data_IF_191949953683
#
_entry.id   IF_191949953683
#
_cell.length_a   1.000
_cell.length_b   1.000
_cell.length_c   1.000
_cell.angle_alpha   90.00
_cell.angle_beta   90.00
_cell.angle_gamma   90.00
#
_symmetry.space_group_name_H-M   'P 1'
#
loop_
_entity.id
_entity.type
_entity.pdbx_description
1 polymer ?
#
# COMPACT_ATOMS: atom_id res chain seq x y z
N UNK A 1 1.41 16.92 -16.81
CA UNK A 1 0.34 16.89 -15.85
C UNK A 1 1.16 16.33 -14.25
N UNK A 2 0.47 17.07 -13.02
CA UNK A 2 1.04 16.50 -11.75
C UNK A 2 0.30 15.34 -11.22
N UNK A 3 0.97 14.64 -10.62
CA UNK A 3 0.46 13.04 -10.66
C UNK A 3 -0.42 13.45 -9.20
N UNK A 4 -1.30 12.23 -9.03
CA UNK A 4 -1.65 12.08 -7.70
C UNK A 4 -0.56 11.08 -6.60
N UNK A 5 -0.13 11.63 -5.82
CA UNK A 5 0.62 11.04 -4.91
C UNK A 5 -0.26 9.94 -4.36
N UNK A 6 0.26 8.85 -3.72
CA UNK A 6 -0.66 7.52 -2.74
C UNK A 6 0.80 7.25 -2.04
N UNK A 7 -0.07 7.45 -0.95
CA UNK A 7 0.88 6.44 0.37
C UNK A 7 0.16 5.94 0.92
N UNK A 8 0.60 4.64 1.20
CA UNK A 8 0.38 3.13 1.94
C UNK A 8 0.78 2.84 2.62
N UNK A 9 0.39 2.62 3.63
CA UNK A 9 1.06 1.38 4.97
C UNK A 9 0.05 0.48 5.11
N UNK A 10 0.52 -0.03 6.37
CA UNK A 10 -0.29 -1.40 7.04
C UNK A 10 0.55 -1.80 7.82
N UNK A 11 -0.44 -2.12 8.97
CA UNK A 11 -0.05 -2.73 10.45
C UNK A 11 -0.97 -4.17 10.53
N UNK A 12 -0.30 -4.80 11.39
CA UNK A 12 -0.74 -6.40 11.53
C UNK A 12 -0.58 -6.93 12.85
N UNK A 13 -1.45 -7.71 13.46
CA UNK A 13 -1.31 -8.17 14.50
C UNK A 13 -1.21 -9.66 14.01
N UNK A 14 0.14 -10.34 13.98
CA UNK A 14 0.25 -12.03 13.37
C UNK A 14 -0.26 -12.82 14.40
N UNK A 15 -0.86 -12.81 15.66
CA UNK A 15 -1.25 -13.53 16.00
C UNK A 15 -2.78 -13.54 15.63
N UNK A 16 -3.49 -12.45 15.99
CA UNK A 16 -4.98 -12.58 16.17
C UNK A 16 -5.12 -12.39 14.63
N UNK A 17 -4.10 -12.42 13.64
CA UNK A 17 -4.56 -11.87 11.98
C UNK A 17 -5.04 -10.77 11.65
N UNK A 18 -5.12 -9.82 12.95
CA UNK A 18 -6.13 -8.90 11.78
C UNK A 18 -5.32 -8.00 11.91
N UNK A 19 -5.41 -6.81 10.93
CA UNK A 19 -5.11 -6.08 10.34
C UNK A 19 -5.59 -4.21 10.11
N UNK A 20 -4.77 -3.81 9.52
CA UNK A 20 -5.24 -2.03 9.23
C UNK A 20 -4.51 -1.41 8.12
N UNK A 21 -4.96 -1.23 7.14
CA UNK A 21 -4.53 -0.89 6.19
C UNK A 21 -5.00 0.60 6.22
N UNK A 22 -3.84 1.69 5.83
CA UNK A 22 -4.18 3.14 5.87
C UNK A 22 -4.01 3.77 4.44
N UNK A 23 -4.34 4.85 3.84
CA UNK A 23 -3.73 5.25 2.72
C UNK A 23 -4.41 7.00 1.91
N UNK A 24 -3.58 7.68 1.92
CA UNK A 24 -3.10 8.88 1.79
C UNK A 24 -3.46 9.46 0.33
N UNK A 25 -4.21 9.68 -0.27
CA UNK A 25 -4.28 10.15 -1.92
C UNK A 25 -3.94 11.77 -1.94
N UNK A 26 -3.05 12.13 -2.51
CA UNK A 26 -2.63 13.53 -2.61
C UNK A 26 -2.84 13.99 -3.71
N UNK A 27 -3.87 14.86 -4.08
CA UNK A 27 -4.11 15.50 -5.49
C UNK A 27 -3.34 16.57 -5.67
N UNK A 28 -3.50 16.91 -7.11
CA UNK A 28 -2.03 18.24 -7.70
C UNK A 28 -2.45 19.18 -7.25
N UNK A 29 -3.67 19.28 -6.50
CA UNK A 29 -4.14 20.96 -6.02
C UNK A 29 -3.19 20.85 -4.98
N UNK A 30 -2.88 22.23 -4.53
CA UNK A 30 -1.94 22.20 -3.11
C UNK A 30 -2.93 22.33 -2.03
N UNK A 31 -2.62 21.66 -1.07
CA UNK A 31 -3.46 21.53 0.35
C UNK A 31 -2.81 21.39 1.64
N UNK A 32 -3.06 22.30 2.74
CA UNK A 32 -1.93 22.09 3.57
C UNK A 32 -2.10 20.76 4.78
N UNK A 33 -1.18 20.63 4.94
CA UNK A 33 -0.64 19.56 5.88
C UNK A 33 -1.98 19.00 6.87
N UNK A 34 -2.55 20.17 7.37
CA UNK A 34 -3.73 19.88 8.18
C UNK A 34 -4.96 19.18 7.19
N UNK A 35 -5.16 19.62 6.06
CA UNK A 35 -6.47 18.98 5.54
C UNK A 35 -5.82 17.95 4.99
N UNK A 36 -4.56 17.42 4.51
CA UNK A 36 -3.88 16.19 4.21
C UNK A 36 -4.25 14.67 5.38
N UNK A 37 -3.79 15.48 6.36
CA UNK A 37 -4.05 14.93 7.41
C UNK A 37 -5.33 13.77 7.55
N UNK A 38 -6.51 15.14 7.43
CA UNK A 38 -7.66 14.75 7.50
C UNK A 38 -8.17 13.66 6.56
N UNK A 39 -7.54 13.30 5.44
CA UNK A 39 -7.61 12.74 4.77
C UNK A 39 -7.38 10.87 4.73
N UNK A 40 -6.64 10.94 5.53
CA UNK A 40 -6.08 9.66 5.83
C UNK A 40 -7.31 8.58 5.64
N UNK A 41 -7.15 7.70 5.63
CA UNK A 41 -8.33 6.49 5.04
C UNK A 41 -7.73 5.12 5.79
N UNK A 42 -8.46 4.69 6.60
CA UNK A 42 -7.65 3.30 7.25
C UNK A 42 -9.36 2.35 7.66
N UNK A 43 -8.87 1.07 6.90
CA UNK A 43 -9.75 0.19 7.08
C UNK A 43 -9.24 -1.15 7.45
N UNK A 44 -9.97 -2.15 8.18
CA UNK A 44 -10.02 -3.38 9.38
C UNK A 44 -9.64 -4.29 7.72
N UNK A 45 -8.55 -5.36 7.96
CA UNK A 45 -9.04 -6.39 6.99
C UNK A 45 -8.97 -8.28 8.38
N UNK A 46 -9.63 -9.00 8.30
CA UNK A 46 -9.43 -9.57 8.61
C UNK A 46 -7.93 -11.11 8.26
N UNK A 47 -8.04 -12.10 9.22
CA UNK A 47 -7.23 -12.90 8.68
C UNK A 47 -6.16 -12.49 7.27
N UNK A 48 -5.17 -11.93 7.56
CA UNK A 48 -4.28 -10.83 7.16
C UNK A 48 -2.99 -11.33 7.16
N UNK A 49 -2.08 -10.98 7.08
CA UNK A 49 -0.65 -11.04 7.40
C UNK A 49 -0.02 -9.74 6.69
N UNK A 50 1.41 -9.67 7.07
CA UNK A 50 1.99 -8.52 6.83
C UNK A 50 2.25 -8.19 5.27
N UNK A 51 2.51 -9.83 4.82
CA UNK A 51 2.63 -9.35 2.77
C UNK A 51 1.38 -9.42 2.66
N UNK A 52 0.32 -10.11 3.11
CA UNK A 52 -1.01 -10.01 2.23
C UNK A 52 -1.48 -8.70 2.47
N UNK A 53 -1.74 -8.01 3.46
CA UNK A 53 -2.03 -6.93 4.02
C UNK A 53 -1.32 -5.39 3.65
N UNK A 54 -0.35 -5.59 3.10
CA UNK A 54 0.26 -4.42 2.13
C UNK A 54 -0.05 -4.20 0.99
N UNK A 55 -0.22 -5.70 0.30
CA UNK A 55 -1.07 -5.73 -1.23
C UNK A 55 -2.62 -5.29 -1.03
N UNK A 56 -3.18 -5.93 -0.21
CA UNK A 56 -4.72 -5.37 0.36
C UNK A 56 -4.84 -4.03 0.22
N UNK A 57 -3.95 -3.55 0.83
CA UNK A 57 -4.18 -2.30 1.26
C UNK A 57 -3.92 -1.12 -0.14
N UNK A 58 -2.87 -1.51 -1.05
CA UNK A 58 -2.93 -0.72 -2.30
C UNK A 58 -3.40 -1.24 -3.19
N UNK A 59 -4.41 -2.67 -3.05
CA UNK A 59 -5.45 -2.16 -4.22
C UNK A 59 -6.66 -1.81 -4.00
N UNK A 60 -6.92 -1.64 -2.60
CA UNK A 60 -8.39 -0.94 -1.71
C UNK A 60 -8.17 0.32 -2.58
N UNK A 61 -6.62 1.07 -2.49
CA UNK A 61 -6.36 2.46 -2.55
C UNK A 61 -6.13 2.51 -3.64
N UNK A 62 -5.54 1.87 -5.00
CA UNK A 62 -5.80 2.09 -6.36
C UNK A 62 -6.94 2.24 -6.64
N UNK A 63 -7.51 0.72 -6.26
CA UNK A 63 -9.48 0.88 -6.47
C UNK A 63 -9.85 1.86 -6.56
N UNK A 64 -9.68 2.73 -5.15
CA UNK A 64 -11.17 4.03 -5.24
C UNK A 64 -10.19 5.14 -5.95
N UNK A 65 -9.28 5.20 -5.95
CA UNK A 65 -8.56 6.19 -7.27
C UNK A 65 -8.94 6.22 -8.41
N UNK A 66 -8.90 5.17 -8.78
CA UNK A 66 -8.36 4.39 -10.55
C UNK A 66 -9.85 5.72 -11.24
N UNK A 67 -11.01 5.46 -11.04
CA UNK A 67 -11.89 6.44 -11.82
C UNK A 67 -11.51 7.79 -12.15
N UNK A 68 -10.37 8.34 -11.55
CA UNK A 68 -9.49 9.75 -11.50
C UNK A 68 -8.80 9.74 -12.94
N UNK A 69 -8.77 9.13 -13.57
CA UNK A 69 -7.68 8.86 -15.03
C UNK A 69 -6.69 9.56 -14.86
N UNK A 70 -6.04 9.47 -13.67
CA UNK A 70 -4.67 10.78 -13.60
C UNK A 70 -3.35 9.55 -13.46
N UNK A 71 -2.61 10.14 -13.25
CA UNK A 71 -0.96 9.17 -13.10
C UNK A 71 -0.75 9.61 -11.46
N UNK A 72 -0.62 7.87 -11.89
CA UNK A 72 -0.38 7.78 -9.52
C UNK A 72 1.09 7.63 -9.64
N UNK A 73 1.97 8.40 -8.78
CA UNK A 73 2.92 7.76 -8.08
C UNK A 73 3.07 7.65 -6.38
N UNK A 74 2.83 5.77 -6.41
CA UNK A 74 3.00 5.24 -5.29
C UNK A 74 4.06 5.27 -4.76
N UNK A 75 3.97 5.58 -3.14
CA UNK A 75 5.13 5.37 -2.43
C UNK A 75 4.53 4.28 -0.87
N UNK A 76 5.65 3.53 -0.85
CA UNK A 76 5.52 2.48 -0.28
C UNK A 76 6.82 2.13 0.39
N UNK A 77 6.69 1.24 1.68
CA UNK A 77 7.84 1.11 2.43
C UNK A 77 8.19 -0.08 2.22
N UNK A 78 7.30 -0.92 1.63
CA UNK A 78 7.08 -2.73 1.16
C UNK A 78 8.03 -2.91 0.01
N UNK A 79 9.21 -3.67 0.80
CA UNK A 79 9.81 -4.34 -0.50
C UNK A 79 9.40 -5.19 -1.07
N UNK A 80 8.17 -5.98 -0.46
CA UNK A 80 7.63 -7.24 -1.35
C UNK A 80 6.95 -6.65 -2.50
N UNK A 81 6.04 -5.35 -2.65
CA UNK A 81 5.36 -5.02 -3.45
C UNK A 81 6.72 -3.91 -4.70
N UNK A 82 7.68 -3.27 -3.89
CA UNK A 82 8.29 -3.22 -5.46
C UNK A 82 9.06 -4.30 -5.97
N UNK A 83 9.37 -5.06 -5.89
CA UNK A 83 9.82 -6.43 -6.33
C UNK A 83 9.24 -7.55 -6.87
N UNK A 84 7.53 -6.68 -6.86
CA UNK A 84 6.21 -7.63 -7.87
C UNK A 84 6.72 -7.57 -9.43
N UNK A 85 7.35 -6.37 -9.48
CA UNK A 85 7.48 -5.82 -11.03
C UNK A 85 9.05 -6.97 -11.63
N UNK A 86 9.56 -7.53 -10.75
CA UNK A 86 10.46 -8.31 -11.43
C UNK A 86 10.57 -9.56 -11.11
N UNK A 87 9.46 -10.22 -10.52
CA UNK A 87 8.88 -11.44 -10.22
C UNK A 87 7.67 -11.79 -11.81
N UNK A 88 7.27 -10.32 -12.24
CA UNK A 88 5.63 -11.35 -12.95
C UNK A 88 6.11 -11.99 -13.78
N UNK A 89 7.05 -12.34 -14.98
CA UNK A 89 7.31 -12.89 -15.81
C UNK A 89 7.25 -14.63 -15.26
N UNK A 90 8.33 -14.49 -13.96
CA UNK A 90 8.58 -16.17 -13.55
C UNK A 90 6.90 -16.27 -13.10
N UNK A 91 6.10 -15.33 -12.75
CA UNK A 91 5.02 -16.10 -12.39
C UNK A 91 3.73 -16.43 -13.09
N UNK A 92 3.88 -15.53 -14.22
CA UNK A 92 3.35 -15.69 -15.41
C UNK A 92 3.49 -16.63 -15.94
N UNK A 93 5.10 -17.18 -16.44
CA UNK A 93 5.58 -18.39 -17.34
C UNK A 93 5.40 -19.35 -16.08
N UNK A 94 5.30 -19.97 -14.96
CA UNK A 94 4.75 -20.65 -14.17
C UNK A 94 3.06 -20.95 -13.90
N UNK A 95 2.14 -20.17 -14.30
CA UNK A 95 0.73 -20.13 -13.92
C UNK A 95 0.70 -19.83 -12.71
N UNK A 96 1.15 -18.93 -11.87
CA UNK A 96 1.87 -18.79 -10.48
C UNK A 96 1.66 -19.95 -9.62
N UNK A 97 2.73 -21.09 -10.04
CA UNK A 97 2.82 -22.28 -9.45
C UNK A 97 4.32 -22.02 -9.05
N UNK A 98 4.37 -23.25 -7.79
CA UNK A 98 5.59 -23.76 -7.19
C UNK A 98 6.15 -24.64 -7.90
N UNK A 99 7.14 -24.82 -7.52
CA UNK A 99 8.24 -26.19 -8.01
C UNK A 99 7.23 -27.32 -7.74
N UNK A 100 6.61 -27.01 -6.51
CA UNK A 100 5.60 -28.41 -6.52
C UNK A 100 4.33 -28.76 -6.48
N UNK A 101 4.11 -27.80 -8.02
CA UNK A 101 3.06 -27.38 -8.67
C UNK A 101 1.92 -27.24 -7.85
N UNK A 102 1.89 -26.32 -6.93
CA UNK A 102 0.89 -25.34 -6.15
C UNK A 102 0.64 -24.40 -6.06
N UNK A 103 -0.51 -23.51 -5.80
CA UNK A 103 -0.31 -22.27 -6.89
C UNK A 103 0.17 -21.59 -5.42
N UNK A 104 0.80 -20.85 -5.64
CA UNK A 104 1.69 -19.61 -4.49
C UNK A 104 0.59 -19.16 -3.68
N UNK A 105 0.94 -18.89 -2.33
CA UNK A 105 0.40 -18.01 -1.78
C UNK A 105 0.50 -16.49 -2.29
N UNK A 106 -1.49 -16.39 -2.13
CA UNK A 106 -1.56 -14.64 -2.37
C UNK A 106 -1.96 -14.88 -4.21
N UNK A 107 -1.69 -15.74 -4.72
CA UNK A 107 -1.85 -15.37 -6.42
C UNK A 107 -2.86 -14.38 -6.77
N UNK A 108 -4.08 -14.59 -6.61
CA UNK A 108 -4.87 -13.88 -6.78
C UNK A 108 -4.95 -12.30 -6.24
N UNK A 109 -3.95 -12.03 -5.28
CA UNK A 109 -3.57 -10.72 -5.25
C UNK A 109 -2.27 -10.11 -6.30
N UNK A 110 -1.78 -11.01 -6.46
CA UNK A 110 -0.94 -10.46 -7.30
C UNK A 110 -1.44 -10.57 -8.94
N UNK A 111 -2.22 -11.09 -9.03
CA UNK A 111 -2.98 -11.08 -10.58
C UNK A 111 -3.72 -10.25 -10.55
N UNK A 112 -4.42 -9.76 -9.37
CA UNK A 112 -5.54 -8.32 -9.43
C UNK A 112 -4.67 -7.33 -9.75
N UNK A 113 -3.35 -7.25 -9.23
CA UNK A 113 -2.31 -6.32 -9.03
C UNK A 113 -1.48 -5.63 -9.96
N UNK A 114 -1.31 -7.35 -10.83
CA UNK A 114 -0.69 -6.83 -12.60
C UNK A 114 -2.36 -6.25 -13.19
N UNK A 115 -3.60 -6.90 -13.28
CA UNK A 115 -3.92 -6.16 -13.77
C UNK A 115 -4.28 -4.54 -13.85
N UNK A 116 -4.55 -4.10 -12.01
CA UNK A 116 -4.87 -2.93 -12.30
C UNK A 116 -3.73 -2.10 -12.40
N UNK A 117 -2.22 -2.23 -12.31
CA UNK A 117 -0.84 -1.60 -12.36
C UNK A 117 -1.20 -1.88 -14.56
N UNK A 118 -1.97 -2.53 -15.47
CA UNK A 118 -1.54 -2.26 -16.37
C UNK A 118 -3.03 -1.47 -17.27
N UNK A 119 -3.92 -1.04 -16.34
CA UNK A 119 -4.69 -0.50 -16.53
C UNK A 119 -4.59 1.41 -16.10
N UNK A 120 -3.68 1.45 -15.05
CA UNK A 120 -3.17 2.62 -14.57
C UNK A 120 -1.58 3.45 -15.24
N UNK A 121 -1.60 4.42 -15.08
CA UNK A 121 -0.41 4.82 -14.84
C UNK A 121 0.04 5.01 -13.92
N UNK A 122 0.63 3.98 -13.38
CA UNK A 122 1.10 4.23 -11.90
C UNK A 122 3.31 4.45 -11.98
N UNK A 123 3.42 5.06 -10.77
CA UNK A 123 4.82 4.57 -10.78
C UNK A 123 5.03 4.15 -9.61
N UNK A 124 6.36 3.68 -8.63
CA UNK A 124 6.41 3.38 -8.13
C UNK A 124 7.77 3.62 -7.04
N UNK A 125 7.73 4.45 -5.87
CA UNK A 125 9.07 4.81 -5.33
C UNK A 125 8.61 3.84 -3.53
N UNK A 126 9.83 3.88 -3.17
CA UNK A 126 10.24 2.87 -2.47
C UNK A 126 10.74 4.44 -1.18
N UNK A 127 9.78 3.89 0.35
CA UNK A 127 9.87 5.03 0.88
C UNK A 127 11.05 4.25 2.18
N UNK A 128 11.63 5.15 2.35
CA UNK A 128 12.94 4.51 3.93
C UNK A 128 12.19 5.16 4.66
N UNK A 129 11.68 4.06 5.43
CA UNK A 129 11.08 4.04 7.01
C UNK A 129 12.18 4.46 8.11
N UNK A 130 11.77 5.32 9.40
CA UNK A 130 12.14 5.50 10.08
C UNK A 130 13.36 6.27 10.20
N UNK A 131 13.65 7.23 9.58
CA UNK A 131 14.27 8.37 9.66
C UNK A 131 13.92 9.38 10.86
N UNK A 132 14.80 10.07 11.43
CA UNK A 132 14.68 10.62 12.59
C UNK A 132 14.12 12.79 12.12
N UNK A 133 13.34 12.66 13.09
CA UNK A 133 12.32 13.68 12.39
C UNK A 133 12.98 14.61 11.85
N UNK A 134 14.22 15.21 12.65
CA UNK A 134 15.07 16.45 11.52
C UNK A 134 15.69 15.76 10.14
N UNK A 135 15.53 14.67 9.69
CA UNK A 135 16.34 13.97 8.44
C UNK A 135 14.77 13.77 7.46
N UNK A 136 13.59 13.92 8.01
CA UNK A 136 12.63 13.98 7.10
C UNK A 136 11.93 14.83 6.53
N UNK A 137 11.99 15.00 5.06
CA UNK A 137 10.86 15.72 4.23
C UNK A 137 10.00 15.86 3.63
N UNK A 138 9.17 16.43 3.31
CA UNK A 138 7.68 16.13 2.97
C UNK A 138 7.25 15.58 2.58
N UNK A 139 8.06 13.99 1.62
CA UNK A 139 7.77 13.02 1.72
C UNK A 139 7.26 11.74 2.30
N UNK A 140 8.06 12.09 3.52
CA UNK A 140 8.36 11.16 4.97
C UNK A 140 7.52 12.00 5.53
N UNK A 141 7.18 13.01 6.06
CA UNK A 141 6.18 13.41 6.68
C UNK A 141 4.86 13.08 6.48
N UNK A 142 4.39 13.09 5.04
CA UNK A 142 3.39 12.34 4.77
C UNK A 142 3.11 10.91 4.94
N UNK A 143 3.78 10.10 4.74
CA UNK A 143 4.06 8.87 4.67
C UNK A 143 3.89 8.58 6.35
N UNK A 144 4.48 9.38 7.45
CA UNK A 144 4.15 8.83 8.66
C UNK A 144 2.54 9.11 8.82
N UNK A 145 2.16 9.83 7.98
CA UNK A 145 0.49 10.28 8.74
C UNK A 145 -0.10 8.60 8.19
N UNK A 146 0.17 7.81 7.35
CA UNK A 146 0.22 6.74 7.22
C UNK A 146 0.39 5.40 7.76
N UNK A 147 1.92 5.60 8.15
CA UNK A 147 1.97 5.06 9.83
C UNK A 147 1.43 4.93 10.58
N UNK A 148 1.21 6.33 10.69
CA UNK A 148 0.95 6.28 12.04
C UNK A 148 -0.87 5.76 12.45
N UNK A 149 -1.56 6.12 11.61
CA UNK A 149 -3.10 6.07 11.39
C UNK A 149 -2.93 4.29 11.68
N UNK A 150 -2.05 3.73 10.52
CA UNK A 150 -2.55 2.16 10.72
C UNK A 150 -2.29 1.92 12.03
N UNK A 151 -1.13 2.13 12.85
CA UNK A 151 -0.63 1.92 13.77
C UNK A 151 -1.84 1.84 14.99
N UNK A 152 -1.95 2.95 15.31
CA UNK A 152 -2.74 3.97 15.96
C UNK A 152 -4.60 2.58 15.80
N UNK A 153 -5.04 2.83 15.01
CA UNK A 153 -5.73 1.71 14.92
C UNK A 153 -5.93 0.61 15.09
N UNK A 154 -5.00 -0.35 15.05
CA UNK A 154 -4.40 -1.76 15.41
C UNK A 154 -4.32 -1.40 16.86
N UNK A 155 -3.20 -0.51 17.68
CA UNK A 155 -3.97 -0.45 18.93
C UNK A 155 -4.86 -0.28 19.89
N UNK A 156 -5.68 0.62 19.10
CA UNK A 156 -7.11 0.78 19.31
C UNK A 156 -8.04 -0.28 19.47
N UNK A 157 -7.74 -1.57 18.48
CA UNK A 157 -8.98 -2.27 18.48
C UNK A 157 -8.45 -3.89 19.64
N UNK A 158 -7.29 -3.58 20.05
CA UNK A 158 -7.00 -4.58 21.48
C UNK A 158 -7.52 -3.89 22.55
N UNK A 159 -8.53 -2.71 22.18
CA UNK A 159 -8.81 -1.84 23.74
C UNK A 159 -10.26 -2.73 24.11
N UNK A 160 -10.96 -3.71 23.29
CA UNK A 160 -12.22 -3.70 23.40
C UNK A 160 -12.80 -5.48 23.30
#
# INVERSE_FOLDING_TARGET
MTPIKLFTDASVNPQSKIGYGAYLSVPPEPLSFESLKMRVKVKRFDQTSSTKLELQTLLWALTSIQSLGKKVVVYTDSQNIIGLFGRRSRFELNNYRSKKNKRIKNYKLYQEFFKIVDQLDCEFVKVRGHKKSHKKDELDKLFTLVDRASRRALRHSKCC
#
